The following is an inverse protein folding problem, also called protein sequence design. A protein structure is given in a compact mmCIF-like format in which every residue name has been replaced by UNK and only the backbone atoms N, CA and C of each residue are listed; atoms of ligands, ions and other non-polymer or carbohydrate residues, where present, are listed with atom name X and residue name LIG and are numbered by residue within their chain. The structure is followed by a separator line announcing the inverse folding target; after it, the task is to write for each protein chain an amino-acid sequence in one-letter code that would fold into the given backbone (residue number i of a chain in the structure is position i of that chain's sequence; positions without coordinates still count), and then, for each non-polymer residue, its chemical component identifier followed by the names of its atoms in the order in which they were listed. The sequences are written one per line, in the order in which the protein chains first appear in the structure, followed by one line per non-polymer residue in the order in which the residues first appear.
data_IF_882112559657
#
_entry.id   IF_882112559657
#
_cell.length_a   1.000
_cell.length_b   1.000
_cell.length_c   1.000
_cell.angle_alpha   90.00
_cell.angle_beta   90.00
_cell.angle_gamma   90.00
#
_symmetry.space_group_name_H-M   'P 1'
#
loop_
_entity.id
_entity.type
_entity.pdbx_description
1 polymer ?
#
# COMPACT_ATOMS: atom_id res chain seq x y z
N UNK A 1 -33.58 31.10 -44.42
CA UNK A 1 -33.67 29.67 -44.02
C UNK A 1 -34.27 29.64 -42.86
N UNK A 2 -35.81 29.50 -43.24
CA UNK A 2 -37.10 29.24 -42.20
C UNK A 2 -36.55 28.42 -41.11
N UNK A 3 -37.02 29.30 -39.84
CA UNK A 3 -36.36 28.63 -38.38
C UNK A 3 -37.37 27.58 -37.81
N UNK A 4 -37.22 26.70 -37.49
CA UNK A 4 -37.33 25.42 -37.13
C UNK A 4 -39.03 25.45 -36.42
N UNK A 5 -39.26 26.61 -36.26
CA UNK A 5 -40.62 26.91 -35.53
C UNK A 5 -41.45 26.36 -36.77
N UNK A 6 -41.64 26.78 -37.68
CA UNK A 6 -42.38 26.81 -39.11
C UNK A 6 -42.54 25.18 -39.43
N UNK A 7 -41.76 24.33 -38.88
CA UNK A 7 -41.67 23.01 -39.47
C UNK A 7 -42.43 21.73 -38.32
N UNK A 8 -42.72 22.08 -37.08
CA UNK A 8 -43.21 21.50 -35.82
C UNK A 8 -44.78 21.66 -36.40
N UNK A 9 -45.54 23.01 -36.87
CA UNK A 9 -46.58 22.98 -37.11
C UNK A 9 -47.37 22.46 -38.16
N UNK A 10 -46.65 21.44 -38.52
CA UNK A 10 -47.46 20.58 -39.48
C UNK A 10 -47.95 19.22 -39.49
N UNK A 11 -47.80 18.96 -38.52
CA UNK A 11 -48.35 17.45 -37.93
C UNK A 11 -49.34 17.55 -36.79
N UNK A 12 -50.43 17.22 -37.33
CA UNK A 12 -51.56 16.91 -36.58
C UNK A 12 -51.30 15.71 -35.61
N UNK A 13 -51.08 16.02 -34.46
CA UNK A 13 -50.96 15.41 -33.11
C UNK A 13 -52.07 15.15 -32.35
N UNK A 14 -52.57 14.41 -32.18
CA UNK A 14 -53.53 14.63 -31.16
C UNK A 14 -53.75 15.31 -29.80
N UNK A 15 -54.46 16.05 -29.08
CA UNK A 15 -54.61 16.57 -27.92
C UNK A 15 -54.59 15.82 -26.64
N UNK A 16 -53.44 14.80 -26.99
CA UNK A 16 -53.40 14.42 -25.38
C UNK A 16 -52.08 13.06 -24.86
N UNK A 17 -51.22 14.29 -24.45
CA UNK A 17 -49.95 14.40 -23.98
C UNK A 17 -49.56 15.15 -23.38
N UNK A 18 -50.34 15.93 -22.20
CA UNK A 18 -49.66 17.18 -21.45
C UNK A 18 -48.63 16.91 -20.82
N UNK A 19 -47.12 17.17 -21.23
CA UNK A 19 -46.19 16.58 -20.79
C UNK A 19 -46.10 18.13 -19.40
N UNK A 20 -45.74 17.56 -18.53
CA UNK A 20 -45.26 18.55 -17.21
C UNK A 20 -44.54 19.71 -17.68
N UNK A 21 -44.72 20.68 -17.62
CA UNK A 21 -43.58 22.10 -17.65
C UNK A 21 -42.70 22.68 -16.28
N UNK A 22 -42.38 20.89 -15.98
CA UNK A 22 -41.80 21.28 -15.09
C UNK A 22 -39.68 21.17 -15.32
N UNK A 23 -39.69 20.57 -16.83
CA UNK A 23 -38.41 20.75 -16.83
C UNK A 23 -37.85 22.18 -17.56
N UNK A 24 -38.55 23.05 -18.08
CA UNK A 24 -37.90 24.20 -18.65
C UNK A 24 -37.68 25.29 -17.26
N UNK A 25 -37.73 25.07 -16.03
CA UNK A 25 -36.95 26.16 -15.05
C UNK A 25 -35.96 25.52 -14.45
N UNK A 26 -35.18 24.81 -14.93
CA UNK A 26 -34.00 24.70 -13.60
C UNK A 26 -33.12 25.68 -14.31
N UNK A 27 -33.26 26.52 -12.80
CA UNK A 27 -32.20 27.70 -12.77
C UNK A 27 -30.92 27.26 -13.73
N UNK A 28 -29.93 27.94 -14.43
CA UNK A 28 -29.00 27.81 -14.80
C UNK A 28 -27.89 27.63 -14.02
N UNK A 29 -27.88 27.92 -12.91
CA UNK A 29 -26.89 27.06 -12.02
C UNK A 29 -27.38 25.87 -11.61
N UNK A 30 -28.11 25.10 -11.91
CA UNK A 30 -28.72 23.76 -11.14
C UNK A 30 -28.18 22.62 -12.37
N UNK A 31 -28.45 23.11 -13.44
CA UNK A 31 -27.91 22.90 -14.71
C UNK A 31 -26.19 22.55 -15.10
N UNK A 32 -25.39 23.57 -14.68
CA UNK A 32 -24.03 23.92 -14.83
C UNK A 32 -23.71 23.03 -13.33
N UNK A 33 -24.46 22.45 -12.11
CA UNK A 33 -23.82 21.58 -11.23
C UNK A 33 -24.09 19.97 -11.74
N UNK A 34 -25.22 20.00 -13.00
CA UNK A 34 -25.47 18.52 -13.39
C UNK A 34 -24.30 18.36 -14.38
N UNK A 35 -24.04 19.44 -15.24
CA UNK A 35 -22.95 19.11 -16.47
C UNK A 35 -21.62 18.59 -15.54
N UNK A 36 -21.35 19.79 -14.67
CA UNK A 36 -20.04 19.77 -13.57
C UNK A 36 -19.82 17.58 -13.01
N UNK A 37 -20.94 17.67 -12.74
CA UNK A 37 -21.39 16.32 -11.80
C UNK A 37 -21.08 15.25 -12.70
N UNK A 38 -21.80 15.91 -13.81
CA UNK A 38 -21.46 14.67 -14.90
C UNK A 38 -20.54 14.53 -15.41
N UNK A 39 -19.66 15.24 -15.55
CA UNK A 39 -17.85 15.26 -15.99
C UNK A 39 -17.29 15.70 -15.28
N UNK A 40 -17.41 15.06 -13.81
CA UNK A 40 -16.43 14.59 -12.85
C UNK A 40 -17.03 12.76 -12.71
N UNK A 41 -17.75 12.40 -12.74
CA UNK A 41 -18.13 11.43 -12.67
C UNK A 41 -17.56 10.44 -14.29
N UNK A 42 -18.14 11.23 -15.55
CA UNK A 42 -17.26 10.87 -16.55
C UNK A 42 -15.79 10.39 -16.41
N UNK A 43 -15.39 11.70 -15.84
CA UNK A 43 -13.23 11.31 -15.89
C UNK A 43 -13.38 10.65 -14.67
N UNK A 44 -14.07 10.39 -13.46
CA UNK A 44 -13.55 9.17 -12.81
C UNK A 44 -13.84 7.86 -13.48
N UNK A 45 -15.07 7.80 -13.89
CA UNK A 45 -15.03 6.42 -14.77
C UNK A 45 -14.07 6.18 -15.72
N UNK A 46 -13.61 7.19 -16.75
CA UNK A 46 -12.71 6.66 -17.40
C UNK A 46 -11.43 6.37 -16.91
N UNK A 47 -10.73 7.65 -15.55
CA UNK A 47 -9.84 6.62 -14.84
C UNK A 47 -10.18 5.66 -14.35
N UNK A 48 -11.24 5.18 -13.88
CA UNK A 48 -11.40 3.77 -13.33
C UNK A 48 -11.40 2.90 -14.19
N UNK A 49 -11.66 2.91 -15.23
CA UNK A 49 -11.22 2.08 -16.49
C UNK A 49 -10.08 2.30 -17.61
N UNK A 50 -8.99 2.70 -16.58
CA UNK A 50 -7.72 2.99 -17.28
C UNK A 50 -7.32 3.86 -18.40
N UNK A 51 -8.53 4.47 -19.07
CA UNK A 51 -8.22 4.92 -20.39
C UNK A 51 -7.52 5.93 -20.23
N UNK A 52 -5.78 6.17 -20.38
CA UNK A 52 -4.93 7.13 -20.81
C UNK A 52 -4.15 7.24 -19.61
N UNK A 53 -4.13 5.91 -18.49
CA UNK A 53 -3.03 5.94 -17.47
C UNK A 53 -1.76 5.26 -18.13
N UNK A 54 -0.78 6.55 -17.84
CA UNK A 54 0.25 6.27 -17.57
C UNK A 54 1.42 5.32 -16.54
N UNK A 55 1.61 4.40 -17.27
CA UNK A 55 2.62 3.13 -15.70
C UNK A 55 3.07 4.40 -14.90
N UNK A 56 2.49 4.39 -13.84
CA UNK A 56 3.24 5.33 -12.55
C UNK A 56 4.63 4.94 -11.66
N UNK A 57 4.35 3.22 -11.88
CA UNK A 57 5.83 2.62 -11.14
C UNK A 57 6.56 1.76 -12.65
N UNK A 58 6.92 2.18 -13.40
CA UNK A 58 7.59 1.83 -14.18
C UNK A 58 9.14 1.43 -14.10
N UNK A 59 9.82 0.27 -13.74
CA UNK A 59 10.83 -0.59 -12.95
C UNK A 59 11.81 -1.10 -13.61
N UNK A 60 12.05 -1.12 -15.81
CA UNK A 60 13.02 -1.28 -16.13
C UNK A 60 14.37 -0.88 -15.99
N UNK A 61 15.20 -1.58 -15.76
CA UNK A 61 16.58 -0.82 -15.48
C UNK A 61 16.55 0.15 -14.48
N UNK A 62 15.86 0.36 -13.64
CA UNK A 62 15.54 0.78 -11.95
C UNK A 62 16.13 -0.32 -11.07
N UNK A 63 17.21 0.46 -10.07
CA UNK A 63 17.24 -0.44 -8.98
C UNK A 63 16.82 -0.25 -7.93
N UNK A 64 15.96 -1.80 -6.76
CA UNK A 64 15.32 -1.77 -6.28
C UNK A 64 15.87 -2.86 -5.07
N UNK A 65 15.79 -1.95 -3.73
CA UNK A 65 16.07 -2.71 -2.49
C UNK A 65 15.06 -3.02 -1.65
N UNK A 66 14.60 -4.33 -1.60
CA UNK A 66 13.79 -4.93 -0.79
C UNK A 66 13.95 -5.83 0.57
N UNK A 67 13.21 -5.39 1.05
CA UNK A 67 14.15 -5.74 2.60
C UNK A 67 12.80 -7.16 3.02
N UNK A 68 13.53 -8.08 3.75
CA UNK A 68 12.70 -9.22 4.09
C UNK A 68 12.49 -9.98 2.27
N UNK A 69 13.69 -9.72 1.82
CA UNK A 69 13.70 -10.42 0.23
C UNK A 69 13.51 -11.41 0.07
N UNK A 70 14.24 -12.37 0.96
CA UNK A 70 14.84 -13.75 1.59
C UNK A 70 13.44 -14.45 1.49
N UNK A 71 12.24 -14.63 1.67
CA UNK A 71 11.27 -15.65 1.49
C UNK A 71 9.53 -14.61 1.59
N UNK A 72 8.76 -15.54 1.88
CA UNK A 72 7.53 -14.88 1.31
C UNK A 72 7.08 -14.17 0.11
N UNK A 73 6.30 -13.20 0.47
CA UNK A 73 5.65 -11.96 -0.35
C UNK A 73 7.44 -11.03 -0.61
N UNK A 74 8.35 -10.91 -0.09
CA UNK A 74 9.29 -10.29 -0.66
C UNK A 74 9.90 -10.82 -1.65
N UNK A 75 10.21 -12.25 -1.31
CA UNK A 75 10.54 -13.00 -2.52
C UNK A 75 10.64 -12.78 -3.59
N UNK A 76 8.66 -13.49 -3.50
CA UNK A 76 7.75 -13.09 -4.70
C UNK A 76 7.57 -11.58 -5.71
N UNK A 77 7.81 -10.41 -4.87
CA UNK A 77 7.67 -9.37 -5.19
C UNK A 77 9.00 -9.14 -6.21
N UNK A 78 10.30 -9.45 -5.81
CA UNK A 78 11.65 -9.60 -5.97
C UNK A 78 11.73 -10.02 -7.15
N UNK A 79 11.43 -11.85 -7.45
CA UNK A 79 10.94 -12.07 -8.91
C UNK A 79 10.41 -12.01 -9.57
N UNK A 80 9.17 -11.24 -9.30
CA UNK A 80 8.38 -10.17 -10.28
C UNK A 80 8.63 -9.12 -11.09
N UNK A 81 9.48 -8.55 -10.11
CA UNK A 81 10.39 -7.07 -10.18
C UNK A 81 11.29 -7.34 -11.48
N UNK A 82 12.05 -8.62 -10.89
CA UNK A 82 13.03 -9.09 -12.20
C UNK A 82 12.76 -9.30 -13.08
N UNK A 83 11.29 -10.35 -13.29
CA UNK A 83 10.67 -10.41 -14.71
C UNK A 83 10.00 -9.20 -15.34
N UNK A 84 10.12 -8.01 -14.88
CA UNK A 84 10.07 -6.89 -15.26
C UNK A 84 11.14 -5.70 -15.21
N UNK A 85 12.39 -6.46 -15.79
CA UNK A 85 13.37 -5.88 -15.95
C UNK A 85 13.95 -5.00 -15.13
N UNK A 86 13.53 -4.79 -13.71
CA UNK A 86 14.54 -4.11 -12.60
C UNK A 86 15.79 -4.70 -12.12
N UNK A 87 16.30 -4.18 -12.16
CA UNK A 87 17.74 -4.60 -10.94
C UNK A 87 17.13 -4.83 -9.43
N UNK A 88 17.76 -5.52 -9.09
CA UNK A 88 17.06 -5.87 -7.65
C UNK A 88 17.92 -6.55 -6.64
N UNK A 89 18.14 -5.86 -5.59
CA UNK A 89 19.04 -6.02 -4.15
C UNK A 89 17.93 -6.60 -3.32
N UNK A 90 18.07 -7.74 -2.60
CA UNK A 90 17.04 -8.33 -1.15
C UNK A 90 18.11 -8.01 -0.41
N UNK A 91 17.34 -7.91 0.62
CA UNK A 91 17.50 -7.39 2.07
C UNK A 91 17.49 -8.60 3.15
N UNK A 92 18.28 -9.19 4.04
CA UNK A 92 17.82 -10.49 4.85
C UNK A 92 18.82 -10.50 5.77
N UNK A 93 18.28 -11.49 6.85
CA UNK A 93 19.51 -11.92 7.73
C UNK A 93 20.35 -13.01 7.10
N UNK A 94 19.54 -14.05 6.45
CA UNK A 94 20.03 -15.30 6.56
C UNK A 94 20.75 -15.42 4.82
N UNK A 95 21.72 -15.20 5.22
CA UNK A 95 23.08 -15.49 3.99
C UNK A 95 22.07 -16.65 2.87
N UNK A 96 21.74 -18.06 3.21
CA UNK A 96 21.71 -18.98 2.28
C UNK A 96 20.16 -18.74 1.89
N UNK A 97 19.11 -18.16 2.21
CA UNK A 97 17.76 -17.85 1.63
C UNK A 97 17.92 -17.08 1.01
N UNK A 98 19.04 -15.34 1.94
CA UNK A 98 19.39 -14.93 0.30
C UNK A 98 19.53 -15.03 -0.53
N UNK A 99 20.38 -16.03 -0.63
CA UNK A 99 21.72 -16.82 -2.14
C UNK A 99 20.24 -17.46 -2.99
N UNK A 100 19.15 -18.03 -2.32
CA UNK A 100 18.21 -18.89 -3.28
C UNK A 100 17.35 -17.73 -4.15
N UNK A 101 17.11 -16.83 -3.00
CA UNK A 101 16.51 -16.01 -3.63
C UNK A 101 17.05 -15.12 -4.95
N UNK A 102 17.55 -14.78 -4.78
CA UNK A 102 18.96 -14.20 -6.03
C UNK A 102 18.98 -15.11 -6.75
N UNK A 103 18.80 -16.36 -6.81
CA UNK A 103 19.21 -17.66 -8.16
C UNK A 103 17.86 -17.58 -8.34
N UNK A 104 16.67 -17.75 -7.88
CA UNK A 104 15.23 -17.68 -8.15
C UNK A 104 15.11 -16.07 -9.03
N UNK A 105 15.46 -14.86 -8.34
CA UNK A 105 15.29 -14.02 -9.39
C UNK A 105 16.24 -13.96 -10.88
N UNK A 106 17.56 -14.49 -10.86
CA UNK A 106 17.95 -14.59 -11.86
C UNK A 106 17.46 -15.35 -13.07
N UNK A 107 16.43 -16.20 -12.70
CA UNK A 107 15.78 -17.32 -13.47
C UNK A 107 14.82 -16.94 -13.93
N UNK A 108 14.22 -15.84 -13.19
CA UNK A 108 12.93 -14.82 -13.49
C UNK A 108 13.13 -13.44 -14.28
N UNK A 109 14.22 -13.44 -14.65
CA UNK A 109 15.08 -11.99 -15.61
C UNK A 109 14.23 -12.09 -16.72
N UNK A 110 13.46 -10.72 -16.61
CA UNK A 110 13.24 -10.35 -18.29
C UNK A 110 14.27 -10.38 -19.47
N UNK A 111 15.86 -10.02 -18.98
CA UNK A 111 16.86 -9.98 -19.68
C UNK A 111 18.15 -9.92 -18.75
N UNK A 112 18.70 -11.40 -18.35
CA UNK A 112 19.13 -11.55 -17.59
C UNK A 112 20.92 -11.26 -18.02
N UNK A 113 21.51 -10.66 -19.13
CA UNK A 113 22.97 -9.63 -19.50
C UNK A 113 22.48 -8.08 -19.24
N UNK A 114 21.20 -7.48 -18.95
CA UNK A 114 21.15 -6.17 -18.61
C UNK A 114 20.83 -6.46 -17.13
N UNK A 115 19.96 -7.37 -16.61
CA UNK A 115 20.28 -6.91 -15.36
C UNK A 115 20.82 -7.57 -14.35
N UNK A 116 20.91 -7.02 -12.79
CA UNK A 116 21.49 -7.42 -11.94
C UNK A 116 21.08 -7.45 -10.61
N UNK A 117 21.53 -8.17 -10.16
CA UNK A 117 20.93 -8.74 -8.65
C UNK A 117 22.04 -9.11 -7.32
N UNK A 118 21.34 -8.77 -6.36
CA UNK A 118 22.78 -8.72 -5.36
C UNK A 118 21.91 -9.16 -4.23
N UNK A 119 22.19 -9.16 -2.76
CA UNK A 119 21.84 -9.21 -1.43
C UNK A 119 22.51 -8.79 -0.44
N UNK A 120 22.24 -7.95 0.83
CA UNK A 120 22.63 -7.84 1.55
C UNK A 120 22.27 -8.52 2.84
N UNK A 121 23.55 -9.07 3.51
CA UNK A 121 23.00 -9.72 4.83
C UNK A 121 22.64 -8.65 6.07
N UNK A 122 22.09 -8.29 6.50
CA UNK A 122 21.56 -7.18 7.84
C UNK A 122 20.66 -7.11 8.80
N UNK A 123 20.88 -6.69 10.24
CA UNK A 123 19.73 -6.42 11.08
C UNK A 123 19.33 -5.35 10.97
N UNK A 124 18.19 -5.51 10.05
CA UNK A 124 17.78 -4.08 10.05
C UNK A 124 16.77 -2.86 11.12
N UNK A 125 16.83 -3.74 12.37
CA UNK A 125 16.50 -3.13 14.01
C UNK A 125 17.62 -2.24 14.36
N UNK A 126 18.87 -2.48 13.92
CA UNK A 126 19.88 -1.78 13.61
C UNK A 126 19.55 -0.43 13.04
N UNK A 127 20.15 0.89 13.22
CA UNK A 127 19.48 1.81 12.26
C UNK A 127 20.69 2.31 11.68
N UNK A 128 22.32 1.69 12.12
CA UNK A 128 23.68 1.79 11.22
C UNK A 128 23.95 1.08 10.35
N UNK A 129 22.65 -0.22 10.57
CA UNK A 129 22.99 -1.74 9.24
C UNK A 129 22.03 -0.92 8.28
N UNK A 130 21.22 -0.35 8.61
CA UNK A 130 20.14 0.85 7.76
C UNK A 130 20.71 1.26 6.86
N UNK A 131 21.57 2.39 7.01
CA UNK A 131 23.06 2.75 6.52
C UNK A 131 23.59 2.46 5.75
N UNK A 132 24.17 1.45 6.40
CA UNK A 132 25.53 0.71 5.68
C UNK A 132 24.43 0.24 4.35
N UNK A 133 23.08 -0.96 4.53
CA UNK A 133 22.35 -1.29 3.93
C UNK A 133 22.59 -0.21 1.87
N UNK A 134 22.24 1.11 2.80
CA UNK A 134 22.27 1.94 1.52
C UNK A 134 23.21 2.70 1.13
N UNK A 135 24.17 2.64 1.89
CA UNK A 135 25.94 2.95 1.00
C UNK A 135 25.74 2.09 -0.07
N UNK A 136 25.79 0.47 0.42
CA UNK A 136 26.60 -0.37 -0.43
C UNK A 136 25.81 -0.58 -1.65
N UNK A 137 24.53 -0.68 -1.67
CA UNK A 137 23.48 -0.80 -2.44
C UNK A 137 24.04 0.63 -3.51
N UNK A 138 23.67 1.93 -3.38
CA UNK A 138 24.37 3.09 -3.92
C UNK A 138 25.70 2.77 -4.48
N UNK A 139 26.96 1.97 -3.61
CA UNK A 139 28.36 2.07 -4.04
C UNK A 139 28.10 0.55 -5.46
N UNK A 140 27.34 -0.28 -5.06
CA UNK A 140 26.67 -1.16 -6.22
C UNK A 140 25.94 -0.66 -7.38
N UNK A 141 24.97 0.24 -7.41
CA UNK A 141 24.40 1.10 -8.30
C UNK A 141 25.18 2.03 -8.68
N UNK A 142 26.79 1.91 -8.80
CA UNK A 142 28.06 2.58 -9.37
C UNK A 142 27.84 4.40 -8.93
N UNK A 143 27.61 4.34 -7.80
CA UNK A 143 27.09 5.44 -6.95
C UNK A 143 25.73 6.22 -7.24
N UNK A 144 25.17 5.64 -7.69
CA UNK A 144 23.60 6.15 -8.10
C UNK A 144 22.82 5.36 -6.41
N UNK A 145 22.33 6.01 -6.12
CA UNK A 145 21.13 5.65 -4.75
C UNK A 145 19.61 4.42 -5.48
N UNK A 146 19.45 3.79 -4.97
CA UNK A 146 18.10 3.18 -5.71
C UNK A 146 16.98 4.13 -5.70
N UNK A 147 16.40 3.32 -6.86
CA UNK A 147 15.21 4.17 -7.00
C UNK A 147 13.85 3.68 -6.40
N UNK A 148 14.23 2.50 -6.02
CA UNK A 148 12.73 2.09 -5.39
C UNK A 148 13.32 1.26 -3.45
N UNK A 149 12.55 1.84 -2.53
CA UNK A 149 13.15 0.64 -1.79
C UNK A 149 11.80 0.78 -1.17
N UNK A 150 11.58 -0.68 -1.01
CA UNK A 150 10.51 -1.47 -0.64
C UNK A 150 10.48 -2.40 0.49
N UNK A 151 9.92 -1.55 1.71
CA UNK A 151 9.82 -2.08 3.39
C UNK A 151 9.02 -3.16 4.05
N UNK A 152 9.46 -4.61 3.24
CA UNK A 152 8.57 -5.45 3.37
C UNK A 152 9.15 -6.33 4.85
N UNK A 153 10.20 -6.24 5.39
CA UNK A 153 10.86 -7.16 6.61
C UNK A 153 9.82 -6.86 7.54
N UNK A 154 9.02 -8.04 7.99
CA UNK A 154 8.39 -8.15 9.42
C UNK A 154 7.97 -9.67 9.77
N UNK A 155 8.01 -9.98 10.84
CA UNK A 155 6.61 -11.41 11.00
C UNK A 155 5.67 -10.97 12.38
N UNK A 156 4.75 -11.78 12.41
CA UNK A 156 3.57 -11.51 13.05
C UNK A 156 4.18 -12.40 14.38
N UNK A 157 3.94 -12.26 15.71
CA UNK A 157 3.52 -12.99 16.74
C UNK A 157 2.48 -13.02 17.15
N UNK A 158 1.82 -13.77 17.19
CA UNK A 158 0.18 -13.10 17.79
C UNK A 158 -0.06 -13.86 19.20
N UNK A 159 -1.01 -13.19 20.04
CA UNK A 159 -0.88 -13.62 21.47
C UNK A 159 -1.78 -12.57 21.99
N UNK A 160 -2.76 -13.19 23.09
CA UNK A 160 -3.19 -11.95 23.91
C UNK A 160 -2.69 -11.16 24.56
N UNK A 161 -2.63 -9.56 24.79
CA UNK A 161 -1.85 -8.46 25.32
C UNK A 161 -1.57 -9.22 27.02
N UNK A 162 -2.35 -9.08 27.84
CA UNK A 162 -1.98 -9.61 29.07
C UNK A 162 -1.37 -10.52 28.94
N UNK A 163 -1.06 -11.80 28.04
CA UNK A 163 -0.25 -12.97 28.29
C UNK A 163 1.08 -12.84 27.20
N UNK A 164 1.12 -12.14 26.57
CA UNK A 164 2.90 -11.76 25.58
C UNK A 164 3.71 -11.01 26.84
N UNK A 165 4.94 -11.88 27.29
CA UNK A 165 5.68 -10.80 27.92
C UNK A 165 5.95 -9.37 26.96
N UNK A 166 5.73 -8.46 27.85
CA UNK A 166 6.54 -6.41 27.63
C UNK A 166 7.97 -6.70 26.75
N UNK A 167 8.87 -7.67 26.68
CA UNK A 167 9.69 -7.61 26.34
C UNK A 167 9.53 -8.11 24.19
N UNK A 168 8.60 -9.06 24.61
CA UNK A 168 8.28 -10.00 22.90
C UNK A 168 6.92 -8.57 22.00
N UNK A 169 6.48 -7.29 22.99
CA UNK A 169 5.81 -6.44 22.25
C UNK A 169 6.83 -5.28 22.07
N UNK A 170 8.09 -5.14 22.56
CA UNK A 170 8.86 -4.49 22.38
C UNK A 170 9.45 -4.88 20.96
N UNK A 171 9.98 -6.20 21.12
CA UNK A 171 10.39 -6.96 19.94
C UNK A 171 9.74 -6.63 18.37
N UNK A 172 8.73 -7.10 18.90
CA UNK A 172 7.36 -6.86 17.66
C UNK A 172 7.64 -5.58 17.04
N UNK A 173 7.47 -4.45 17.70
CA UNK A 173 7.85 -3.33 17.44
C UNK A 173 8.79 -3.12 16.70
N UNK A 174 10.35 -3.62 17.07
CA UNK A 174 11.81 -2.96 16.61
C UNK A 174 11.54 -3.95 15.40
N UNK A 175 11.16 -4.84 15.11
CA UNK A 175 11.31 -6.29 13.69
C UNK A 175 9.98 -5.58 12.60
N UNK A 176 9.18 -4.83 13.47
CA UNK A 176 8.41 -4.47 12.44
C UNK A 176 8.17 -3.11 11.77
N UNK A 177 8.10 -2.21 13.04
CA UNK A 177 8.01 -0.84 12.92
C UNK A 177 9.74 -0.04 12.96
N UNK A 178 10.42 -0.34 13.83
CA UNK A 178 11.73 -0.02 14.03
C UNK A 178 12.65 -0.33 12.16
N UNK A 179 12.59 -1.63 11.96
CA UNK A 179 13.00 -1.97 10.78
C UNK A 179 12.59 -1.16 9.20
N UNK A 180 11.18 -0.63 9.33
CA UNK A 180 10.81 0.03 8.26
C UNK A 180 10.96 1.32 8.61
N UNK A 181 10.62 1.84 9.60
CA UNK A 181 10.83 3.15 9.86
C UNK A 181 12.44 4.06 9.63
N UNK A 182 13.65 2.79 9.84
CA UNK A 182 15.18 3.34 10.31
C UNK A 182 15.40 2.99 9.36
N UNK A 183 15.23 2.23 7.75
CA UNK A 183 15.33 1.95 6.43
C UNK A 183 14.72 3.03 5.76
N UNK A 184 13.40 3.43 6.11
CA UNK A 184 12.66 4.44 5.39
C UNK A 184 13.67 5.96 5.71
N UNK A 185 13.97 6.24 6.87
CA UNK A 185 14.81 7.21 7.44
C UNK A 185 16.34 7.49 6.46
N UNK A 186 17.13 6.35 6.79
CA UNK A 186 18.25 6.12 5.90
C UNK A 186 18.19 6.65 4.72
N UNK A 187 17.11 5.87 3.69
CA UNK A 187 16.54 5.99 2.50
C UNK A 187 16.39 7.52 2.00
N UNK A 188 15.28 7.85 2.97
CA UNK A 188 14.89 9.80 3.11
C UNK A 188 16.25 10.58 2.87
N UNK A 189 17.32 10.43 3.95
CA UNK A 189 18.19 11.20 3.95
C UNK A 189 19.07 11.06 3.14
N UNK A 190 18.93 9.76 2.34
CA UNK A 190 19.74 9.81 0.91
C UNK A 190 19.27 10.54 0.01
N UNK A 191 17.83 10.40 -0.36
CA UNK A 191 17.07 10.98 -1.23
C UNK A 191 16.92 12.09 -1.52
N UNK A 192 17.03 12.90 -0.26
CA UNK A 192 16.68 13.92 0.20
C UNK A 192 17.70 15.05 0.06
N UNK A 193 18.94 14.79 -0.02
CA UNK A 193 20.39 15.24 0.23
C UNK A 193 20.12 16.20 -0.54
N UNK A 194 20.42 17.66 -0.32
CA UNK A 194 20.27 18.67 -1.59
C UNK A 194 21.41 18.93 -2.84
N UNK A 195 21.15 18.98 -3.77
CA UNK A 195 21.80 18.97 -4.98
C UNK A 195 22.03 19.93 -5.46
N UNK A 196 23.30 20.85 -6.30
CA UNK A 196 23.53 22.05 -7.05
C UNK A 196 22.27 22.02 -8.02
N UNK A 197 21.60 23.39 -8.83
CA UNK A 197 20.95 23.67 -9.63
C UNK A 197 21.67 22.77 -10.71
N UNK A 198 21.38 21.97 -11.37
CA UNK A 198 21.32 21.02 -13.10
C UNK A 198 20.57 20.74 -13.94
N UNK A 199 21.21 21.37 -15.46
CA UNK A 199 19.49 20.84 -16.29
C UNK A 199 19.59 19.83 -17.18
N UNK A 200 20.58 19.31 -16.76
CA UNK A 200 20.27 17.59 -17.19
C UNK A 200 20.37 16.38 -16.23
N UNK A 201 18.90 16.67 -15.63
CA UNK A 201 18.63 15.04 -14.95
C UNK A 201 17.91 14.57 -15.55
N UNK A 202 18.59 13.26 -15.89
CA UNK A 202 17.29 12.28 -16.49
C UNK A 202 16.09 11.96 -14.99
N UNK A 203 14.85 12.07 -15.72
CA UNK A 203 13.88 11.90 -14.18
C UNK A 203 13.27 9.92 -14.25
N UNK A 204 13.79 9.42 -12.92
CA UNK A 204 12.86 8.66 -12.59
C UNK A 204 12.40 9.17 -11.03
N UNK A 205 10.93 9.29 -11.25
CA UNK A 205 10.44 9.09 -9.95
C UNK A 205 10.61 8.12 -8.91
N UNK A 206 11.22 8.14 -7.65
CA UNK A 206 11.57 7.38 -6.54
C UNK A 206 10.48 6.98 -5.74
N UNK A 207 10.35 5.49 -5.37
CA UNK A 207 9.51 5.10 -4.68
C UNK A 207 9.80 4.44 -3.42
N UNK A 208 9.25 4.84 -2.33
CA UNK A 208 9.62 4.53 -0.95
C UNK A 208 8.43 3.87 -0.61
N UNK A 209 8.00 2.29 -0.32
CA UNK A 209 6.86 1.46 -0.16
C UNK A 209 6.78 0.81 0.98
N UNK A 210 6.00 0.71 2.04
CA UNK A 210 5.61 0.34 3.32
C UNK A 210 4.36 -1.01 2.76
N UNK A 211 5.27 -1.96 3.47
CA UNK A 211 4.34 -3.32 4.06
C UNK A 211 3.68 -3.36 4.98
N UNK A 212 2.22 -2.90 5.07
CA UNK A 212 1.08 -2.92 6.40
C UNK A 212 0.63 -3.86 6.62
N UNK A 213 -0.26 -3.99 7.06
CA UNK A 213 -1.66 -4.83 7.15
C UNK A 213 -2.86 -4.50 7.58
N UNK A 214 -4.04 -5.22 6.82
CA UNK A 214 -5.12 -4.60 6.80
C UNK A 214 -5.91 -4.71 8.32
N UNK A 215 -4.95 -5.38 9.28
CA UNK A 215 -5.08 -5.09 10.65
C UNK A 215 -5.02 -3.66 11.29
N UNK A 216 -4.21 -3.10 10.39
CA UNK A 216 -3.63 -1.83 10.54
C UNK A 216 -5.36 -0.85 10.85
N UNK A 217 -6.30 -1.47 9.84
CA UNK A 217 -7.68 -1.32 9.49
C UNK A 217 -8.75 -1.63 10.70
N UNK A 218 -8.75 -2.70 11.21
CA UNK A 218 -9.16 -3.54 11.70
C UNK A 218 -8.87 -4.22 13.01
N UNK A 219 -8.30 -4.01 14.14
CA UNK A 219 -7.28 -4.81 14.36
C UNK A 219 -8.39 -6.05 15.06
N UNK A 220 -7.68 -7.26 15.16
CA UNK A 220 -8.60 -8.04 15.60
C UNK A 220 -7.77 -8.71 17.30
N UNK A 221 -8.67 -9.36 18.36
CA UNK A 221 -8.13 -10.13 19.43
C UNK A 221 -7.05 -11.25 19.14
N UNK A 222 -6.00 -10.65 19.89
CA UNK A 222 -4.54 -11.71 19.95
C UNK A 222 -3.70 -11.14 18.96
N UNK A 223 -4.12 -10.01 18.50
CA UNK A 223 -3.13 -9.38 17.39
C UNK A 223 -2.57 -8.17 17.93
N UNK A 224 -2.54 -7.73 19.19
CA UNK A 224 -2.16 -6.42 20.04
C UNK A 224 -0.77 -6.33 19.70
N UNK A 225 0.20 -7.45 19.95
CA UNK A 225 1.69 -7.19 19.44
C UNK A 225 2.04 -6.85 18.19
N UNK A 226 1.18 -7.13 16.95
CA UNK A 226 1.71 -7.42 15.71
C UNK A 226 0.72 -5.75 14.83
N UNK A 227 -0.64 -5.77 15.12
CA UNK A 227 -1.95 -4.51 14.60
C UNK A 227 -1.21 -2.96 14.89
N UNK A 228 -0.53 -3.15 16.71
CA UNK A 228 0.02 -1.55 17.01
C UNK A 228 0.95 -1.31 15.98
N UNK A 229 1.93 -2.12 15.59
CA UNK A 229 3.17 -1.79 15.28
C UNK A 229 3.15 -1.57 13.52
N UNK A 230 2.01 -2.21 13.01
CA UNK A 230 1.47 -1.94 11.05
C UNK A 230 0.89 -0.71 11.66
N UNK A 231 0.19 -0.40 12.56
CA UNK A 231 -0.95 1.42 12.64
C UNK A 231 0.30 2.29 13.10
N UNK A 232 1.37 2.07 13.44
CA UNK A 232 2.62 2.82 13.92
C UNK A 232 2.74 2.97 12.08
N UNK A 233 3.40 2.38 11.53
CA UNK A 233 3.31 2.69 9.91
C UNK A 233 3.01 3.14 9.26
N UNK A 234 1.54 2.88 9.44
CA UNK A 234 0.76 3.84 8.70
C UNK A 234 0.38 5.19 9.04
N UNK A 235 0.29 5.22 10.42
CA UNK A 235 0.67 6.77 10.59
C UNK A 235 1.67 7.49 10.20
N UNK A 236 3.18 6.69 10.52
CA UNK A 236 4.50 7.38 9.88
C UNK A 236 3.88 7.91 8.14
N UNK A 237 3.69 6.56 7.14
CA UNK A 237 3.30 6.91 5.61
C UNK A 237 2.58 7.80 5.75
N UNK A 238 1.33 8.22 6.38
CA UNK A 238 0.71 9.33 6.02
C UNK A 238 1.32 10.46 6.00
N UNK A 239 1.67 10.57 7.33
CA UNK A 239 2.75 11.70 7.69
C UNK A 239 4.31 12.17 6.66
N UNK A 240 4.46 11.42 6.18
CA UNK A 240 6.00 10.61 5.01
C UNK A 240 5.06 11.83 4.04
N UNK A 241 3.72 11.07 3.70
CA UNK A 241 3.48 11.74 2.06
C UNK A 241 2.91 13.18 2.18
N UNK A 242 3.11 13.34 3.04
CA UNK A 242 2.68 15.30 3.43
C UNK A 242 4.36 16.12 3.15
N UNK A 243 5.22 15.13 4.15
CA UNK A 243 6.32 15.86 4.29
C UNK A 243 7.21 16.06 2.79
N UNK A 244 7.23 14.63 2.26
CA UNK A 244 7.25 14.40 0.95
C UNK A 244 7.11 15.88 -0.07
N UNK A 245 5.85 16.22 -0.39
CA UNK A 245 5.53 16.95 -1.11
C UNK A 245 6.22 18.38 -0.90
N UNK A 246 6.74 18.93 0.14
CA UNK A 246 7.53 19.73 0.16
C UNK A 246 8.59 19.75 -0.56
N UNK A 247 9.34 18.65 -0.53
CA UNK A 247 10.69 18.57 -0.80
C UNK A 247 10.35 18.25 -2.75
N UNK A 248 9.01 17.64 -3.21
CA UNK A 248 8.83 17.99 -4.51
C UNK A 248 8.57 18.87 -5.07
N UNK A 249 7.77 19.57 -4.16
CA UNK A 249 7.64 21.20 -4.12
C UNK A 249 9.05 22.14 -4.72
N UNK A 250 9.77 22.10 -3.78
CA UNK A 250 11.54 22.10 -4.11
C UNK A 250 11.87 21.04 -5.35
N UNK A 251 11.70 20.33 -5.30
CA UNK A 251 12.34 20.03 -6.62
C UNK A 251 11.48 20.15 -8.12
N UNK A 252 10.52 20.66 -8.03
CA UNK A 252 9.67 21.37 -9.11
C UNK A 252 10.46 22.67 -9.68
N UNK A 253 11.31 23.62 -8.30
CA UNK A 253 11.76 24.66 -8.91
C UNK A 253 13.90 24.10 -8.78
N UNK A 254 13.90 22.92 -9.23
CA UNK A 254 15.78 22.73 -9.09
C UNK A 254 16.28 23.59 -9.65
N UNK A 255 15.93 24.40 -10.63
CA UNK A 255 16.70 25.15 -11.84
C UNK A 255 16.80 26.54 -11.07
N UNK A 256 16.42 26.92 -9.93
CA UNK A 256 16.61 27.98 -9.37
C UNK A 256 17.31 27.90 -8.32
N UNK A 257 17.17 27.35 -7.20
CA UNK A 257 17.06 26.83 -5.67
C UNK A 257 17.93 25.51 -5.49
N UNK A 258 18.68 25.01 -4.55
CA UNK A 258 19.37 23.65 -4.34
C UNK A 258 17.72 22.64 -3.94
N UNK A 259 17.65 21.86 -4.55
CA UNK A 259 16.61 20.95 -4.51
C UNK A 259 17.21 19.37 -4.01
N UNK A 260 16.00 18.55 -4.15
CA UNK A 260 16.34 16.98 -4.01
C UNK A 260 16.59 16.67 -5.91
N UNK A 261 17.49 15.45 -5.57
CA UNK A 261 17.95 14.66 -7.07
C UNK A 261 16.39 14.35 -7.62
N UNK A 262 15.53 13.88 -6.73
CA UNK A 262 14.70 13.31 -7.54
C UNK A 262 12.97 13.56 -6.48
N UNK A 263 12.31 13.38 -7.53
CA UNK A 263 10.56 13.68 -6.61
C UNK A 263 10.59 12.09 -5.84
N UNK A 264 9.73 11.80 -5.33
CA UNK A 264 9.45 10.93 -4.53
C UNK A 264 8.11 10.72 -3.85
N UNK A 265 7.64 9.50 -3.80
CA UNK A 265 5.83 8.93 -3.65
C UNK A 265 6.13 7.88 -3.36
N UNK A 266 5.38 8.26 -1.77
CA UNK A 266 5.17 7.20 -0.68
C UNK A 266 3.86 5.85 -1.50
N UNK A 267 3.99 4.86 -0.71
CA UNK A 267 3.07 3.91 -0.97
C UNK A 267 2.89 3.32 -0.06
N UNK A 268 1.40 2.35 0.31
CA UNK A 268 1.41 1.26 1.41
C UNK A 268 0.51 0.17 0.82
N UNK A 269 0.95 -0.97 1.52
CA UNK A 269 0.14 -2.02 1.04
C UNK A 269 -0.13 -2.51 2.31
N UNK A 270 -1.30 -3.26 2.42
CA UNK A 270 -2.09 -3.76 3.02
C UNK A 270 -2.64 -5.23 2.84
N UNK A 271 -1.87 -6.25 2.35
CA UNK A 271 -2.04 -7.31 2.58
C UNK A 271 -2.76 -7.94 3.98
N UNK A 272 -3.61 -9.14 3.82
CA UNK A 272 -4.31 -10.04 4.73
C UNK A 272 -3.45 -11.15 4.93
N UNK A 273 -4.01 -12.06 5.20
CA UNK A 273 -3.07 -13.82 5.62
C UNK A 273 -2.41 -13.82 4.07
N UNK A 274 -1.37 -14.34 4.38
CA UNK A 274 -0.41 -14.91 2.97
C UNK A 274 0.20 -16.29 3.40
N UNK A 275 0.02 -16.95 2.69
CA UNK A 275 0.32 -18.24 2.95
C UNK A 275 2.11 -18.43 2.97
N UNK A 276 3.20 -18.72 3.95
CA UNK A 276 4.06 -18.45 4.28
C UNK A 276 4.89 -19.25 5.12
N UNK A 277 5.66 -19.58 5.51
CA UNK A 277 6.63 -20.08 6.25
C UNK A 277 6.11 -19.62 7.93
N UNK A 278 6.31 -18.26 7.68
CA UNK A 278 5.99 -17.06 8.65
C UNK A 278 4.89 -17.36 9.76
N UNK A 279 3.21 -17.44 8.43
CA UNK A 279 2.25 -17.76 8.69
C UNK A 279 2.01 -19.44 9.09
N UNK A 280 2.77 -20.02 8.84
CA UNK A 280 2.63 -21.57 9.33
C UNK A 280 2.98 -21.41 10.56
N UNK A 281 4.11 -20.54 10.99
CA UNK A 281 4.97 -20.41 12.53
C UNK A 281 3.71 -20.04 13.12
N UNK A 282 3.08 -19.32 12.78
CA UNK A 282 2.04 -18.09 13.49
C UNK A 282 0.98 -18.95 13.49
N UNK A 283 0.30 -19.96 13.18
CA UNK A 283 -0.54 -20.91 13.86
C UNK A 283 -0.55 -21.53 14.39
N UNK A 284 0.44 -22.20 14.45
CA UNK A 284 1.07 -22.87 15.51
C UNK A 284 0.97 -22.39 17.43
N UNK A 285 1.07 -20.97 17.47
CA UNK A 285 1.22 -20.51 18.50
C UNK A 285 -0.61 -19.69 18.56
N UNK A 286 -1.14 -19.10 17.92
CA UNK A 286 -2.26 -17.92 17.42
C UNK A 286 -3.39 -18.67 18.44
N UNK A 287 -3.96 -18.06 19.52
CA UNK A 287 -5.13 -18.50 20.64
C UNK A 287 -5.99 -18.79 19.48
N UNK A 288 -6.73 -19.83 20.16
CA UNK A 288 -7.92 -19.92 19.39
C UNK A 288 -9.29 -19.39 19.10
N UNK A 289 -9.81 -18.29 19.68
CA UNK A 289 -9.84 -16.95 20.17
C UNK A 289 -9.90 -16.18 18.70
N UNK A 290 -8.56 -15.92 18.32
CA UNK A 290 -7.66 -15.27 17.30
C UNK A 290 -8.10 -15.92 15.90
N UNK A 291 -7.93 -17.32 15.88
CA UNK A 291 -8.39 -17.94 14.96
C UNK A 291 -9.90 -18.14 14.19
N UNK A 292 -10.85 -17.81 15.14
CA UNK A 292 -12.31 -18.25 15.21
C UNK A 292 -12.39 -16.67 14.62
N UNK A 293 -11.83 -15.80 14.88
CA UNK A 293 -12.19 -14.37 14.45
C UNK A 293 -11.23 -13.87 13.26
N UNK A 294 -10.60 -14.68 12.71
CA UNK A 294 -10.30 -14.59 11.45
C UNK A 294 -10.39 -15.66 10.39
N UNK A 295 -11.82 -16.36 10.80
CA UNK A 295 -12.28 -17.15 10.01
C UNK A 295 -13.00 -16.62 8.05
N UNK A 296 -13.42 -15.55 8.39
CA UNK A 296 -13.47 -14.76 7.24
C UNK A 296 -11.96 -14.86 6.14
N UNK A 297 -10.91 -14.02 7.14
CA UNK A 297 -9.44 -14.00 6.27
C UNK A 297 -9.41 -15.59 5.14
N UNK A 298 -9.17 -15.37 4.16
CA UNK A 298 -8.74 -16.51 3.13
C UNK A 298 -7.21 -15.87 2.67
N UNK A 299 -6.45 -16.93 3.01
CA UNK A 299 -5.00 -16.03 2.92
C UNK A 299 -4.63 -16.54 1.08
N UNK A 300 -3.89 -15.80 0.69
CA UNK A 300 -3.38 -15.60 -0.51
C UNK A 300 -2.12 -15.83 -0.74
N UNK A 301 -1.62 -16.48 -1.65
CA UNK A 301 -0.32 -16.99 -2.30
C UNK A 301 0.46 -15.44 -2.21
N UNK A 302 2.28 -15.63 -1.92
CA UNK A 302 2.97 -14.48 -1.89
C UNK A 302 2.98 -13.96 -3.59
N UNK A 303 2.80 -14.85 -4.40
CA UNK A 303 2.24 -14.42 -5.82
C UNK A 303 1.57 -13.96 -6.08
N UNK A 304 0.29 -14.18 -5.67
CA UNK A 304 -0.75 -13.26 -5.89
C UNK A 304 -0.22 -11.91 -4.93
N UNK A 305 -0.41 -11.85 -4.23
CA UNK A 305 -0.28 -10.60 -3.43
C UNK A 305 0.90 -9.50 -4.23
N UNK A 306 1.83 -10.20 -4.17
CA UNK A 306 3.05 -9.16 -5.32
C UNK A 306 2.26 -8.98 -6.44
N UNK A 307 1.74 -9.55 -7.32
CA UNK A 307 1.29 -9.35 -8.57
C UNK A 307 0.33 -8.23 -8.30
N UNK A 308 -0.92 -8.72 -7.57
CA UNK A 308 -2.20 -7.04 -7.62
C UNK A 308 -1.17 -5.59 -6.68
N UNK A 309 -0.03 -6.31 -5.87
CA UNK A 309 0.28 -4.95 -5.19
C UNK A 309 1.17 -4.36 -6.33
N UNK A 310 2.10 -4.88 -7.14
CA UNK A 310 2.77 -4.38 -8.21
C UNK A 310 1.74 -3.44 -9.25
N UNK A 311 0.78 -3.92 -9.44
CA UNK A 311 -0.27 -3.32 -10.61
C UNK A 311 -0.63 -2.70 -10.31
N UNK A 312 -1.11 -2.25 -8.59
CA UNK A 312 -1.64 -0.94 -8.29
C UNK A 312 -0.79 0.01 -8.04
N UNK A 313 0.82 -0.34 -7.94
CA UNK A 313 1.47 0.52 -8.05
C UNK A 313 1.67 0.89 -8.98
N UNK A 314 2.08 0.45 -10.32
CA UNK A 314 2.02 0.91 -11.77
C UNK A 314 0.33 1.69 -11.94
N UNK A 315 -0.37 1.24 -11.40
CA UNK A 315 -1.76 2.35 -11.31
C UNK A 315 -1.77 4.14 -10.55
N UNK A 316 -0.52 3.86 -9.85
CA UNK A 316 0.33 4.93 -8.92
C UNK A 316 -0.50 5.09 -7.43
N UNK A 317 -1.59 3.77 -7.09
CA UNK A 317 -2.24 3.67 -5.87
C UNK A 317 -1.25 4.20 -4.34
N UNK A 318 -1.89 4.92 -3.92
CA UNK A 318 -0.91 5.18 -2.22
C UNK A 318 -1.80 4.07 -1.57
N UNK A 319 -2.82 3.90 -1.15
CA UNK A 319 -3.28 2.66 -0.19
C UNK A 319 -3.64 1.35 -1.03
N UNK A 320 -2.98 0.57 -0.93
CA UNK A 320 -3.23 -0.56 -1.84
C UNK A 320 -3.98 -1.87 -0.62
N UNK A 321 -5.34 -2.71 -1.14
CA UNK A 321 -5.38 -3.67 -0.39
C UNK A 321 -5.65 -4.83 -1.65
N UNK A 322 -5.46 -5.90 -1.41
CA UNK A 322 -5.06 -7.09 -1.96
C UNK A 322 -5.66 -8.56 -2.03
N UNK A 323 -7.21 -7.47 -1.45
CA UNK A 323 -8.58 -8.07 -1.84
C UNK A 323 -9.84 -7.39 -1.29
N UNK A 324 -10.77 -7.72 -1.68
CA UNK A 324 -12.21 -7.41 -1.25
C UNK A 324 -12.43 -6.51 -0.23
N UNK A 325 -12.27 -8.05 0.98
CA UNK A 325 -12.53 -7.44 2.50
C UNK A 325 -11.94 -6.27 2.89
N UNK A 326 -10.48 -6.55 2.51
CA UNK A 326 -9.38 -5.83 3.15
C UNK A 326 -9.65 -4.15 2.24
N UNK A 327 -10.33 -4.01 1.11
CA UNK A 327 -11.02 -2.77 -0.14
C UNK A 327 -12.40 -2.17 1.64
N UNK A 328 -12.47 -2.89 2.11
CA UNK A 328 -13.79 -2.46 3.34
C UNK A 328 -13.61 -1.77 4.39
N UNK A 329 -11.68 -2.89 4.78
CA UNK A 329 -11.52 -2.89 5.86
C UNK A 329 -10.64 -1.24 5.76
N UNK A 330 -10.31 -1.07 4.65
CA UNK A 330 -9.63 0.50 4.57
C UNK A 330 -10.75 1.42 4.55
N UNK A 331 -11.64 1.35 3.98
CA UNK A 331 -13.12 2.23 3.21
C UNK A 331 -13.22 2.63 4.90
N UNK A 332 -13.60 1.63 5.80
CA UNK A 332 -13.36 2.15 7.46
C UNK A 332 -12.59 3.12 8.22
N UNK A 333 -11.44 2.73 7.50
CA UNK A 333 -10.22 3.74 7.96
C UNK A 333 -9.74 4.84 7.55
N UNK A 334 -9.75 5.31 6.06
CA UNK A 334 -9.74 6.28 5.35
C UNK A 334 -8.86 7.40 5.50
N UNK A 335 -10.21 7.91 6.81
CA UNK A 335 -9.75 9.44 7.40
C UNK A 335 -9.10 10.01 6.59
N UNK A 336 -8.20 11.08 6.77
CA UNK A 336 -7.67 11.79 5.90
C UNK A 336 -6.48 11.65 5.40
N UNK A 337 -6.06 10.14 5.13
CA UNK A 337 -5.08 9.70 4.61
C UNK A 337 -5.39 9.84 2.79
N UNK A 338 -4.80 10.05 2.34
CA UNK A 338 -4.57 10.59 0.67
C UNK A 338 -5.52 9.19 0.05
N UNK A 339 -6.15 9.36 -0.93
CA UNK A 339 -7.46 8.69 -1.56
C UNK A 339 -6.81 8.73 -3.07
N UNK A 340 -6.79 6.65 -3.79
CA UNK A 340 -6.63 6.27 -5.13
C UNK A 340 -7.31 7.31 -5.93
N UNK A 341 -8.74 7.19 -5.14
CA UNK A 341 -9.68 7.35 -5.94
C UNK A 341 -10.60 8.89 -5.68
N UNK A 342 -11.13 9.62 -5.82
CA UNK A 342 -11.73 10.94 -4.66
C UNK A 342 -13.17 10.19 -4.78
N UNK A 343 -13.55 9.81 -5.74
CA UNK A 343 -14.86 9.15 -5.68
C UNK A 343 -15.33 7.59 -5.26
N UNK A 344 -14.58 6.75 -5.81
CA UNK A 344 -14.27 5.11 -5.74
C UNK A 344 -13.79 4.79 -4.04
N UNK A 345 -13.04 6.11 -3.46
CA UNK A 345 -12.38 5.38 -2.27
C UNK A 345 -13.76 6.06 -1.34
N UNK A 346 -14.42 7.29 -1.44
CA UNK A 346 -15.26 8.32 -0.65
C UNK A 346 -16.69 7.52 -0.76
N UNK A 347 -17.31 6.86 -2.04
CA UNK A 347 -18.66 6.05 -2.14
C UNK A 347 -17.86 4.26 -0.88
N UNK A 348 -16.79 4.10 -1.33
CA UNK A 348 -16.65 2.82 -0.80
C UNK A 348 -16.15 2.67 1.16
N UNK A 349 -15.58 4.29 1.57
CA UNK A 349 -15.74 4.33 2.83
C UNK A 349 -17.49 4.82 3.27
N UNK A 350 -18.32 5.08 2.55
CA UNK A 350 -20.06 5.15 3.38
C UNK A 350 -20.45 3.89 3.08
N UNK A 351 -20.17 3.39 2.34
CA UNK A 351 -20.65 1.82 2.51
C UNK A 351 -19.83 0.98 3.26
N UNK A 352 -18.35 0.80 3.64
CA UNK A 352 -17.80 0.27 4.51
C UNK A 352 -18.33 0.75 6.13
N UNK A 353 -18.78 1.54 6.23
CA UNK A 353 -19.26 2.09 7.63
C UNK A 353 -20.24 1.56 8.46
N UNK A 354 -21.17 1.48 7.10
CA UNK A 354 -22.93 1.04 7.07
C UNK A 354 -22.12 -1.07 7.47
N UNK A 355 -21.50 -1.57 6.63
CA UNK A 355 -21.11 -3.23 6.78
C UNK A 355 -20.17 -2.82 8.64
N UNK A 356 -19.61 -2.14 8.78
CA UNK A 356 -18.87 -2.35 10.07
C UNK A 356 -19.83 -1.89 11.59
N UNK A 357 -21.16 -1.69 10.78
CA UNK A 357 -21.91 -1.37 12.09
C UNK A 357 -22.52 -2.55 12.93
N UNK A 358 -22.25 -3.38 11.86
CA UNK A 358 -22.37 -5.29 12.09
C UNK A 358 -21.54 -6.30 12.35
N UNK A 359 -20.25 -5.91 11.87
CA UNK A 359 -19.14 -6.38 11.55
C UNK A 359 -18.64 -6.61 13.02
N UNK A 360 -18.14 -4.90 13.84
CA UNK A 360 -17.79 -4.96 14.91
C UNK A 360 -18.60 -5.95 16.36
N UNK A 361 -20.15 -4.99 16.27
CA UNK A 361 -20.71 -6.33 17.39
C UNK A 361 -20.45 -7.49 17.53
N UNK A 362 -20.54 -8.08 16.14
CA UNK A 362 -20.00 -9.68 15.50
C UNK A 362 -18.79 -9.89 16.52
N UNK A 363 -17.79 -9.57 16.04
CA UNK A 363 -16.63 -10.06 16.74
C UNK A 363 -16.57 -9.89 18.16
N UNK A 364 -17.03 -8.78 18.74
CA UNK A 364 -17.28 -8.83 20.28
C UNK A 364 -18.04 -9.56 20.85
N UNK A 365 -18.94 -10.11 20.08
CA UNK A 365 -19.98 -11.09 20.48
C UNK A 365 -19.42 -12.41 20.10
N UNK A 366 -18.55 -12.77 19.28
CA UNK A 366 -17.85 -13.96 19.09
C UNK A 366 -16.91 -13.77 20.49
N UNK A 367 -15.86 -12.71 20.75
CA UNK A 367 -15.15 -12.92 21.64
C UNK A 367 -16.00 -13.08 22.79
N UNK A 368 -16.73 -12.77 23.21
CA UNK A 368 -17.72 -12.83 24.66
C UNK A 368 -18.20 -14.46 24.48
N UNK A 369 -18.63 -14.69 23.84
CA UNK A 369 -19.33 -16.20 23.71
C UNK A 369 -18.07 -17.04 23.36
N UNK A 370 -17.09 -16.79 23.09
CA UNK A 370 -16.07 -17.56 23.74
C UNK A 370 -15.48 -17.41 25.14
N UNK A 371 -15.23 -16.43 25.20
CA UNK A 371 -15.24 -16.81 27.04
C UNK A 371 -15.76 -16.96 28.19
N UNK A 372 -17.58 -17.03 27.76
CA UNK A 372 -18.52 -17.87 28.46
C UNK A 372 -18.53 -19.35 27.92
N UNK A 373 -17.76 -19.63 26.94
CA UNK A 373 -17.82 -20.80 26.95
C UNK A 373 -16.74 -21.92 27.32
N UNK A 374 -15.39 -20.92 27.31
CA UNK A 374 -13.80 -21.70 27.45
C UNK A 374 -13.33 -21.06 28.84
N UNK A 375 -13.64 -20.04 29.50
CA UNK A 375 -13.70 -19.64 30.15
C UNK A 375 -11.96 -18.54 30.00
N UNK A 376 -11.13 -18.00 30.94
CA UNK A 376 -9.87 -17.74 30.70
C UNK A 376 -9.14 -18.55 29.70
N UNK A 377 -8.16 -18.11 28.81
CA UNK A 377 -6.96 -18.80 28.27
C UNK A 377 -6.20 -19.59 29.69
N UNK A 378 -5.94 -21.08 29.36
CA UNK A 378 -4.82 -21.49 30.20
C UNK A 378 -3.89 -21.05 30.61
N UNK A 379 -2.98 -20.24 29.90
CA UNK A 379 -2.16 -19.64 29.82
C UNK A 379 -1.98 -18.10 30.52
N UNK A 380 -3.14 -17.63 30.79
CA UNK A 380 -3.10 -16.29 31.32
C UNK A 380 -2.25 -16.06 32.79
N UNK A 381 -1.52 -14.94 32.73
CA UNK A 381 -0.77 -15.13 34.28
C UNK A 381 -1.99 -14.70 35.37
N UNK A 382 -1.55 -16.24 36.00
CA UNK A 382 -2.24 -15.45 37.16
C UNK A 382 -1.11 -14.94 38.56
N UNK A 383 -2.27 -13.87 38.92
CA UNK A 383 -1.80 -13.56 40.12
C UNK A 383 -1.33 -13.86 41.41
#
# INVERSE_FOLDING_TARGET
MMELRELLLRWNLPHSLSLHPTFYQTPLPILGLYTLFGTIIAYSIAKMFGFGSRNEFAVEGQTVVLTGGSDGMGKAVATQLAAKGANVIVVARTVTKLQAAVDEMKANAANSHKQRFHYISADLTDPNECDRVISEATTWNAGTAPDIVWCCAGFSRPGFFIDVPIKEHKQQMDTIYWTAANTAHSTLRNWLAPVEPSGQMKFSRRHLIFTCSTLAFVPVAGYSPYSSAKAAIRSLSDTLSQEIEMYNGAFSQRHHSKAPAADVKIHNIFPMGITSPGFDNEQKIKPDLTKKLEEADKPQTPEEVAKISIAALERGEYLVTTNLIGAFMKGTALGPSPRNSIIGDTLLSWLSNLVFLQVIPDLRGKAYAWGKKNGLPENSPRS
#
